data_IF_926505940902
#
_entry.id   IF_926505940902
#
_cell.length_a   1.000
_cell.length_b   1.000
_cell.length_c   1.000
_cell.angle_alpha   90.00
_cell.angle_beta   90.00
_cell.angle_gamma   90.00
#
_symmetry.space_group_name_H-M   'P 1'
#
loop_
_entity.id
_entity.type
_entity.pdbx_description
1 polymer ?
#
# COMPACT_ATOMS: atom_id res chain seq x y z
N UNK A 1 22.72 2.71 -15.45
CA UNK A 1 22.87 1.94 -14.92
C UNK A 1 21.42 1.29 -14.15
N UNK A 2 21.18 0.01 -14.23
CA UNK A 2 19.34 0.10 -13.06
C UNK A 2 19.63 0.48 -12.10
N UNK A 3 18.42 1.64 -11.79
CA UNK A 3 18.30 1.97 -10.41
C UNK A 3 18.02 1.17 -9.38
N UNK A 4 18.20 1.18 -8.58
CA UNK A 4 18.42 0.51 -6.99
C UNK A 4 17.07 1.02 -5.82
N UNK A 5 16.35 0.40 -5.65
CA UNK A 5 15.27 0.85 -4.36
C UNK A 5 16.49 1.45 -3.53
N UNK A 6 16.10 3.03 -2.56
CA UNK A 6 16.27 3.32 -1.58
C UNK A 6 15.28 2.79 -0.18
N UNK A 7 16.18 2.52 0.72
CA UNK A 7 15.09 2.08 1.90
C UNK A 7 15.89 2.46 3.23
N UNK A 8 14.89 2.52 4.27
CA UNK A 8 15.01 3.01 6.11
C UNK A 8 14.10 1.82 6.66
N UNK A 9 15.32 1.28 7.38
CA UNK A 9 14.61 0.54 7.87
C UNK A 9 14.25 0.82 9.04
N UNK A 10 12.97 1.05 9.41
CA UNK A 10 12.05 2.02 10.89
C UNK A 10 10.57 2.11 10.60
N UNK A 11 10.24 2.64 12.00
CA UNK A 11 8.66 2.54 12.58
C UNK A 11 7.96 3.87 11.85
N UNK A 12 6.84 3.64 12.20
CA UNK A 12 6.30 4.68 11.45
C UNK A 12 6.70 6.75 11.74
N UNK A 13 6.55 6.93 10.93
CA UNK A 13 7.67 8.36 10.44
C UNK A 13 9.24 8.39 9.97
N UNK A 14 9.74 6.93 9.84
CA UNK A 14 10.70 6.83 8.86
C UNK A 14 10.51 7.51 7.28
N UNK A 15 10.67 8.49 7.44
CA UNK A 15 10.60 8.82 6.04
C UNK A 15 11.36 8.86 5.18
N UNK A 16 11.45 8.85 3.56
CA UNK A 16 12.57 8.87 2.43
C UNK A 16 12.62 10.46 2.42
N UNK A 17 13.12 11.09 1.54
CA UNK A 17 13.31 12.57 1.18
C UNK A 17 12.61 12.27 -0.25
N UNK A 18 12.30 13.45 -0.45
CA UNK A 18 11.73 13.66 -2.27
C UNK A 18 11.91 12.71 -3.21
N UNK A 19 13.50 13.07 -3.17
CA UNK A 19 14.49 12.71 -4.05
C UNK A 19 14.82 10.54 -4.21
N UNK A 20 14.46 10.41 -3.20
CA UNK A 20 14.47 8.88 -2.79
C UNK A 20 13.02 8.52 -3.12
N UNK A 21 11.83 8.88 -3.12
CA UNK A 21 11.06 8.78 -3.19
C UNK A 21 10.71 8.87 -4.72
N UNK A 22 11.25 9.52 -5.40
CA UNK A 22 11.10 9.51 -7.02
C UNK A 22 12.04 8.33 -7.65
N UNK A 23 13.01 8.20 -6.87
CA UNK A 23 13.85 7.02 -7.13
C UNK A 23 13.02 5.67 -7.14
N UNK A 24 12.76 5.72 -5.79
CA UNK A 24 11.40 4.63 -5.61
C UNK A 24 10.63 4.50 -6.80
N UNK A 25 9.53 4.94 -7.04
CA UNK A 25 8.19 5.46 -8.04
C UNK A 25 9.27 5.06 -9.18
N UNK A 26 10.18 5.59 -9.78
CA UNK A 26 10.50 4.98 -10.76
C UNK A 26 10.91 3.79 -10.84
N UNK A 27 11.59 3.13 -9.95
CA UNK A 27 12.09 1.73 -9.52
C UNK A 27 10.98 0.30 -9.80
N UNK A 28 9.74 1.10 -8.86
CA UNK A 28 8.76 0.47 -9.19
C UNK A 28 7.84 0.16 -10.47
N UNK A 29 8.21 1.08 -11.12
CA UNK A 29 7.56 1.40 -12.66
C UNK A 29 8.80 0.11 -13.40
N UNK A 30 10.35 0.47 -13.25
CA UNK A 30 11.02 -0.50 -14.02
C UNK A 30 10.94 -1.95 -13.88
N UNK A 31 10.70 -2.13 -12.55
CA UNK A 31 10.11 -3.42 -12.01
C UNK A 31 8.77 -4.29 -12.73
N UNK A 32 7.71 -3.09 -12.41
CA UNK A 32 6.48 -3.72 -12.81
C UNK A 32 6.21 -3.83 -14.07
N UNK A 33 6.74 -2.70 -14.74
CA UNK A 33 6.75 -2.30 -16.62
C UNK A 33 7.31 -3.36 -17.10
N UNK A 34 8.50 -3.49 -16.50
CA UNK A 34 9.85 -3.79 -17.69
C UNK A 34 9.58 -5.56 -17.14
N UNK A 35 9.51 -5.79 -15.99
CA UNK A 35 9.62 -7.63 -15.55
C UNK A 35 8.30 -8.22 -15.59
N UNK A 36 6.58 -7.36 -15.92
CA UNK A 36 5.47 -7.90 -15.60
C UNK A 36 4.82 -6.96 -16.73
N UNK A 37 4.92 -6.27 -17.17
CA UNK A 37 4.02 -5.82 -18.46
C UNK A 37 2.58 -5.07 -17.65
N UNK A 38 2.71 -4.61 -16.48
CA UNK A 38 1.66 -3.72 -16.29
C UNK A 38 1.58 -2.47 -16.95
N UNK A 39 0.73 -1.85 -17.11
CA UNK A 39 0.24 -0.89 -17.40
C UNK A 39 0.47 0.54 -16.96
N UNK A 40 0.82 1.72 -17.55
CA UNK A 40 0.97 3.12 -16.63
C UNK A 40 0.24 3.04 -15.81
N UNK A 41 -0.85 3.01 -16.12
CA UNK A 41 -2.36 3.62 -15.39
C UNK A 41 -2.14 2.69 -14.10
N UNK A 42 -2.18 1.54 -13.96
CA UNK A 42 -1.92 0.69 -13.10
C UNK A 42 -1.22 0.69 -12.00
N UNK A 43 0.64 0.80 -12.47
CA UNK A 43 1.21 1.24 -11.64
C UNK A 43 1.21 2.53 -11.08
N UNK A 44 0.60 3.99 -11.38
CA UNK A 44 0.52 4.89 -11.27
C UNK A 44 -1.01 4.93 -10.09
N UNK A 45 -2.09 3.72 -10.14
CA UNK A 45 -3.01 3.79 -9.43
C UNK A 45 -2.32 2.84 -7.90
N UNK A 46 -1.30 1.99 -7.93
CA UNK A 46 -0.86 1.04 -6.73
C UNK A 46 0.12 2.43 -6.09
N UNK A 47 0.89 3.13 -6.77
CA UNK A 47 1.81 4.41 -6.21
C UNK A 47 0.94 5.19 -5.81
N UNK A 48 -0.36 5.62 -6.29
CA UNK A 48 -0.90 6.35 -5.37
C UNK A 48 -1.26 6.04 -3.70
N UNK A 49 -1.76 5.01 -3.95
CA UNK A 49 -2.04 3.87 -2.40
C UNK A 49 -0.37 4.32 -1.84
N UNK A 50 0.47 3.60 -2.13
CA UNK A 50 1.64 3.39 -1.32
C UNK A 50 2.31 4.83 -0.89
N UNK A 51 2.05 5.79 -1.69
CA UNK A 51 2.48 7.04 -1.00
C UNK A 51 1.86 7.04 0.65
N UNK A 52 0.43 7.08 0.92
CA UNK A 52 -0.02 6.83 1.86
C UNK A 52 0.21 5.87 2.73
N UNK A 53 0.55 4.72 2.50
CA UNK A 53 0.92 3.63 3.28
C UNK A 53 2.40 3.86 3.67
N UNK A 54 3.33 3.97 2.89
CA UNK A 54 4.48 4.10 3.24
C UNK A 54 5.60 4.99 2.74
N UNK A 55 5.02 5.98 2.14
CA UNK A 55 5.93 7.29 1.41
C UNK A 55 6.63 6.39 0.38
N UNK A 56 6.76 5.47 0.11
CA UNK A 56 7.28 4.78 -0.54
C UNK A 56 8.69 4.17 -0.21
N UNK A 57 9.12 3.65 1.15
CA UNK A 57 9.89 3.23 1.76
C UNK A 57 9.66 1.71 1.95
N UNK A 58 10.04 0.75 1.31
CA UNK A 58 9.91 -0.47 1.35
C UNK A 58 10.26 -1.00 2.97
N UNK A 59 11.11 -0.07 3.46
CA UNK A 59 11.86 -0.80 4.74
C UNK A 59 11.01 -0.25 5.98
N UNK A 60 10.16 0.49 5.82
CA UNK A 60 8.84 1.01 6.64
C UNK A 60 8.15 -0.04 7.42
N UNK A 61 8.27 0.26 8.37
CA UNK A 61 7.26 -1.03 9.49
C UNK A 61 6.17 -0.06 10.76
N UNK A 62 5.18 -0.79 11.07
CA UNK A 62 4.38 -0.03 11.87
C UNK A 62 4.74 -0.38 13.21
N UNK A 63 4.63 0.57 14.18
CA UNK A 63 5.32 0.29 15.66
C UNK A 63 3.76 0.39 16.49
N UNK A 64 2.47 0.92 16.16
CA UNK A 64 1.70 1.14 17.53
C UNK A 64 1.21 -0.11 18.16
N UNK A 65 1.26 -1.13 17.49
CA UNK A 65 1.00 -2.67 17.87
C UNK A 65 1.99 -3.21 19.00
N UNK A 66 2.79 -2.46 19.04
CA UNK A 66 3.97 -3.61 20.09
C UNK A 66 4.83 -4.57 19.14
N UNK A 67 5.04 -4.99 17.95
CA UNK A 67 5.93 -5.74 17.48
C UNK A 67 6.96 -5.11 17.49
N UNK A 68 7.59 -6.35 17.17
CA UNK A 68 9.33 -6.14 16.77
C UNK A 68 9.76 -7.03 16.05
N UNK A 69 11.00 -6.42 15.50
CA UNK A 69 11.73 -7.48 14.16
C UNK A 69 12.03 -8.60 14.34
N UNK A 70 12.52 -8.89 15.67
CA UNK A 70 12.82 -10.04 16.26
C UNK A 70 11.73 -10.93 15.96
N UNK A 71 10.32 -10.74 16.00
CA UNK A 71 9.65 -12.04 15.94
C UNK A 71 8.80 -12.53 14.72
N UNK A 72 9.07 -11.75 13.37
CA UNK A 72 9.85 -12.09 11.46
C UNK A 72 9.23 -14.20 11.63
N UNK A 73 8.03 -14.63 11.09
CA UNK A 73 7.32 -13.88 10.35
C UNK A 73 6.36 -13.04 11.19
N UNK A 74 5.85 -13.15 12.45
CA UNK A 74 4.52 -13.17 13.28
C UNK A 74 4.84 -11.35 13.47
N UNK A 75 4.86 -11.05 13.25
CA UNK A 75 4.89 -9.22 12.97
C UNK A 75 3.24 -8.77 13.28
N UNK A 76 3.29 -8.27 14.34
CA UNK A 76 1.39 -7.38 14.42
C UNK A 76 1.45 -6.03 13.54
N UNK A 77 1.41 -5.95 12.70
CA UNK A 77 1.27 -4.83 12.11
C UNK A 77 1.61 -4.25 9.99
N UNK A 78 1.38 -2.97 10.12
CA UNK A 78 1.77 -2.99 8.56
C UNK A 78 3.37 -3.11 8.29
N UNK A 79 3.72 -3.36 6.96
CA UNK A 79 5.20 -3.82 6.73
C UNK A 79 4.94 -3.42 5.24
N UNK A 80 6.43 -2.83 4.75
CA UNK A 80 6.79 -2.52 3.44
C UNK A 80 5.92 -1.30 2.61
N UNK A 81 6.06 -1.67 0.95
CA UNK A 81 5.38 -0.36 0.10
C UNK A 81 3.39 -0.26 0.77
N UNK A 82 3.33 -1.62 0.44
CA UNK A 82 1.78 -1.48 0.69
C UNK A 82 1.10 -1.81 2.05
N UNK A 83 1.82 -1.92 3.03
CA UNK A 83 1.69 -2.09 4.61
C UNK A 83 0.74 -3.06 4.76
N UNK A 84 1.27 -4.61 4.25
CA UNK A 84 0.81 -5.81 4.59
C UNK A 84 0.89 -6.41 5.81
N UNK A 85 -0.15 -6.34 6.10
CA UNK A 85 -0.82 -6.87 7.89
C UNK A 85 -0.96 -8.70 8.42
N UNK A 86 -0.56 -8.71 9.20
CA UNK A 86 -1.58 -9.92 9.37
C UNK A 86 -2.64 -10.39 9.86
N UNK A 87 -2.96 -11.48 9.51
CA UNK A 87 -5.09 -11.52 10.23
C UNK A 87 -5.11 -12.46 11.21
N UNK A 88 -5.81 -12.34 11.91
CA UNK A 88 -6.64 -11.12 12.15
C UNK A 88 -5.86 -9.92 12.68
N UNK A 89 -5.91 -9.07 11.62
CA UNK A 89 -5.07 -7.93 11.96
C UNK A 89 -4.76 -7.33 13.05
N UNK A 90 -3.57 -6.96 13.29
CA UNK A 90 -2.51 -7.48 14.67
C UNK A 90 -2.47 -7.95 15.91
N UNK A 91 -2.96 -9.11 15.48
CA UNK A 91 -2.67 -10.09 16.99
C UNK A 91 -1.67 -10.75 16.57
N UNK A 92 -0.50 -10.44 15.79
CA UNK A 92 0.94 -11.49 15.77
C UNK A 92 0.57 -13.02 16.14
N UNK A 93 -0.41 -13.53 16.06
CA UNK A 93 -0.98 -14.76 16.59
C UNK A 93 -0.60 -15.90 14.83
N UNK A 94 -0.48 -14.90 13.93
CA UNK A 94 -0.01 -15.27 12.35
C UNK A 94 0.63 -14.76 11.47
N UNK A 95 1.50 -15.24 10.34
CA UNK A 95 2.45 -14.24 10.01
C UNK A 95 1.94 -13.26 8.95
N UNK A 96 2.78 -12.76 9.00
CA UNK A 96 2.61 -11.35 8.37
C UNK A 96 2.80 -11.75 7.05
N UNK A 97 1.97 -11.52 5.79
CA UNK A 97 2.26 -12.19 3.95
C UNK A 97 3.88 -11.41 3.84
N UNK A 98 3.97 -10.15 3.83
CA UNK A 98 5.30 -9.99 3.12
C UNK A 98 6.54 -10.53 4.03
N UNK A 99 7.08 -10.88 5.31
CA UNK A 99 8.04 -11.27 5.96
C UNK A 99 7.75 -12.87 5.86
N UNK A 100 6.74 -13.55 5.36
CA UNK A 100 6.10 -15.45 5.52
C UNK A 100 6.98 -15.31 4.19
N UNK A 101 6.23 -14.85 2.80
CA UNK A 101 6.56 -14.94 1.25
C UNK A 101 7.60 -14.98 1.80
N UNK A 102 8.81 -13.61 2.17
CA UNK A 102 10.20 -13.17 1.80
C UNK A 102 10.95 -13.95 2.07
N UNK A 103 10.56 -14.65 3.52
CA UNK A 103 11.64 -15.90 3.81
C UNK A 103 11.34 -17.30 3.28
N UNK A 104 10.09 -17.80 2.88
CA UNK A 104 10.14 -18.51 1.90
C UNK A 104 10.65 -18.74 0.81
N UNK A 105 11.23 -17.26 0.15
CA UNK A 105 11.64 -16.99 -1.03
C UNK A 105 13.11 -16.89 -0.85
N UNK A 106 13.36 -16.96 0.41
CA UNK A 106 14.95 -16.25 0.51
C UNK A 106 15.56 -15.26 0.37
N UNK A 107 14.43 -13.75 0.72
CA UNK A 107 14.60 -12.94 -0.15
C UNK A 107 14.83 -11.73 1.09
N UNK A 108 15.01 -10.37 1.68
CA UNK A 108 14.80 -9.76 2.70
C UNK A 108 13.47 -9.13 2.47
N UNK A 109 12.91 -8.65 3.56
CA UNK A 109 11.42 -8.40 3.21
C UNK A 109 11.32 -6.76 2.82
N UNK A 110 12.68 -6.41 3.10
CA UNK A 110 12.29 -4.90 2.91
C UNK A 110 13.10 -4.76 1.19
N UNK A 111 13.27 -5.75 0.59
CA UNK A 111 13.45 -5.53 -0.68
C UNK A 111 12.47 -4.80 -1.71
N UNK A 112 12.88 -3.77 -2.41
CA UNK A 112 11.32 -3.21 -2.82
C UNK A 112 11.61 -3.77 -4.15
N UNK A 113 11.81 -4.96 -4.56
CA UNK A 113 11.57 -5.59 -6.31
C UNK A 113 11.23 -6.64 -5.60
N UNK A 114 11.50 -7.50 -4.72
CA UNK A 114 10.51 -8.21 -4.10
C UNK A 114 9.21 -8.09 -3.52
N UNK A 115 9.28 -6.82 -3.06
CA UNK A 115 7.66 -6.57 -2.78
C UNK A 115 6.68 -6.31 -3.98
N UNK A 116 7.40 -5.49 -5.17
CA UNK A 116 6.77 -5.70 -6.78
C UNK A 116 6.71 -6.96 -7.06
N UNK A 117 7.72 -7.79 -7.12
CA UNK A 117 7.25 -9.37 -7.19
C UNK A 117 5.92 -9.65 -6.19
N UNK A 118 5.85 -9.65 -5.19
CA UNK A 118 4.97 -10.18 -4.58
C UNK A 118 3.32 -9.73 -4.53
N UNK A 119 3.83 -8.29 -5.21
CA UNK A 119 2.39 -7.75 -5.89
C UNK A 119 1.65 -8.94 -6.90
N UNK A 120 2.13 -9.02 -7.55
CA UNK A 120 2.29 -9.81 -8.89
C UNK A 120 1.53 -11.36 -8.42
N UNK A 121 1.76 -11.68 -7.54
CA UNK A 121 1.32 -12.55 -6.75
C UNK A 121 -0.01 -12.61 -6.01
N UNK A 122 -0.56 -11.41 -6.05
CA UNK A 122 -1.83 -11.24 -5.51
C UNK A 122 -3.15 -12.27 -5.93
N UNK A 123 -2.93 -12.72 -6.75
CA UNK A 123 -4.25 -14.12 -6.72
C UNK A 123 -3.82 -15.28 -7.18
N UNK A 124 -2.45 -15.49 -6.95
CA UNK A 124 -1.49 -16.65 -6.55
C UNK A 124 -1.79 -17.36 -5.17
N UNK A 125 -2.57 -18.55 -5.05
CA UNK A 125 -2.81 -19.11 -3.70
C UNK A 125 -1.46 -19.85 -3.27
N UNK A 126 -0.53 -20.06 -3.83
CA UNK A 126 1.04 -20.41 -3.06
C UNK A 126 1.60 -19.39 -2.39
N UNK A 127 0.93 -17.85 -2.40
CA UNK A 127 1.49 -16.63 -1.51
C UNK A 127 0.29 -16.13 -0.81
N UNK A 128 -1.22 -16.21 -1.29
CA UNK A 128 -2.34 -15.76 -0.83
C UNK A 128 -2.90 -16.33 0.33
N UNK A 129 -2.96 -17.45 0.12
CA UNK A 129 -3.13 -18.98 0.92
C UNK A 129 -2.04 -19.51 1.97
N UNK A 130 -1.94 -18.73 3.29
CA UNK A 130 -0.82 -19.09 3.69
C UNK A 130 -1.07 -20.39 5.04
N UNK A 131 -2.07 -21.29 4.75
CA UNK A 131 -2.65 -22.13 5.05
C UNK A 131 -3.24 -22.07 6.72
N UNK A 132 -2.98 -20.67 7.04
CA UNK A 132 -3.58 -20.46 8.62
C UNK A 132 -5.24 -20.59 9.27
N UNK A 133 -5.73 -21.37 7.64
CA UNK A 133 -7.48 -21.09 7.88
C UNK A 133 -8.13 -20.15 7.25
N UNK A 134 -9.64 -20.77 7.28
CA UNK A 134 -10.08 -19.33 6.74
C UNK A 134 -10.24 -17.99 6.77
N UNK A 135 -9.95 -17.03 5.96
CA UNK A 135 -10.31 -15.78 6.08
C UNK A 135 -8.64 -15.29 6.42
N UNK A 136 -7.53 -15.86 6.20
CA UNK A 136 -6.43 -15.47 6.18
C UNK A 136 -5.88 -14.81 5.26
N UNK A 137 -6.24 -14.42 4.55
CA UNK A 137 -5.93 -14.16 2.70
C UNK A 137 -5.78 -12.68 2.66
N UNK A 138 -4.72 -12.73 2.16
CA UNK A 138 -4.27 -10.64 1.35
C UNK A 138 -4.44 -11.24 0.36
N UNK A 139 -4.20 -10.46 -0.98
CA UNK A 139 -4.48 -9.83 -1.96
C UNK A 139 -5.51 -9.57 -2.64
N UNK A 140 -5.62 -9.94 -4.03
CA UNK A 140 -6.66 -8.90 -5.30
C UNK A 140 -8.11 -9.52 -4.85
N UNK A 141 -8.52 -9.15 -4.36
CA UNK A 141 -10.44 -9.68 -3.60
C UNK A 141 -11.35 -9.12 -4.65
N UNK A 142 -12.19 -9.04 -5.85
CA UNK A 142 -13.03 -8.43 -6.15
C UNK A 142 -14.32 -8.52 -5.83
N UNK A 143 -15.50 -7.48 -5.40
CA UNK A 143 -16.76 -7.12 -5.12
C UNK A 143 -17.82 -7.09 -5.78
N UNK A 144 -18.86 -7.49 -5.57
CA UNK A 144 -20.02 -6.72 -6.51
C UNK A 144 -20.58 -5.37 -5.65
N UNK A 145 -20.13 -5.29 -4.07
CA UNK A 145 -20.62 -3.66 -3.53
C UNK A 145 -19.24 -2.73 -3.75
N UNK A 146 -18.42 -2.60 -4.24
CA UNK A 146 -17.71 -1.42 -4.33
C UNK A 146 -17.35 -1.70 -6.01
N UNK A 147 -16.62 -0.50 -6.40
CA UNK A 147 -15.74 -0.51 -7.77
C UNK A 147 -14.91 -1.56 -7.71
N UNK A 148 -14.54 -2.60 -8.37
CA UNK A 148 -14.14 -3.75 -9.01
C UNK A 148 -13.94 -4.46 -9.98
N UNK A 149 -12.39 -4.74 -10.00
CA UNK A 149 -12.51 -5.19 -11.72
C UNK A 149 -11.42 -6.75 -11.30
N UNK A 150 -11.37 -7.60 -12.46
CA UNK A 150 -10.53 -8.75 -12.11
C UNK A 150 -8.86 -8.59 -12.49
N UNK A 151 -7.67 -8.84 -11.36
CA UNK A 151 -6.56 -8.78 -11.08
C UNK A 151 -5.85 -7.83 -12.58
N UNK A 152 -5.93 -9.66 -13.61
CA UNK A 152 -5.14 -9.55 -15.05
C UNK A 152 -5.97 -8.00 -15.74
N UNK A 153 -7.33 -8.17 -15.55
CA UNK A 153 -7.81 -7.11 -16.12
C UNK A 153 -7.40 -5.67 -15.83
N UNK A 154 -7.15 -5.52 -14.73
CA UNK A 154 -6.77 -4.19 -13.73
C UNK A 154 -4.69 -3.81 -14.78
N UNK A 155 -4.32 -5.27 -14.47
CA UNK A 155 -2.69 -4.83 -14.80
C UNK A 155 -2.60 -4.72 -15.84
N UNK A 156 -3.25 -4.65 -17.06
CA UNK A 156 -2.92 -4.54 -18.45
C UNK A 156 -4.07 -3.73 -19.23
N UNK A 157 -5.42 -2.97 -18.41
CA UNK A 157 -5.86 -2.03 -19.07
C UNK A 157 -5.02 -0.74 -18.64
N UNK A 158 -4.44 -0.22 -20.32
CA UNK A 158 -3.71 1.31 -20.56
C UNK A 158 -4.87 1.97 -20.72
N UNK A 159 -5.98 1.88 -20.28
CA UNK A 159 -7.48 2.71 -20.79
C UNK A 159 -8.28 3.74 -19.57
N UNK A 160 -7.75 2.95 -18.39
CA UNK A 160 -8.21 3.43 -17.12
C UNK A 160 -7.93 4.70 -16.90
N UNK A 161 -8.31 5.81 -16.15
CA UNK A 161 -8.01 6.67 -15.76
C UNK A 161 -7.46 6.48 -14.30
N UNK A 162 -6.85 7.61 -14.00
CA UNK A 162 -5.29 7.46 -12.32
C UNK A 162 -6.68 6.69 -11.13
N UNK A 163 -7.54 7.87 -11.41
CA UNK A 163 -8.60 7.82 -10.35
C UNK A 163 -9.19 6.49 -10.66
N UNK A 164 -9.79 5.98 -11.82
CA UNK A 164 -10.28 4.76 -11.44
C UNK A 164 -9.34 3.45 -11.13
N UNK A 165 -7.66 3.51 -11.45
CA UNK A 165 -6.38 2.63 -11.28
C UNK A 165 -6.39 2.65 -9.56
N UNK A 166 -6.60 4.08 -8.87
CA UNK A 166 -6.41 4.59 -7.56
C UNK A 166 -7.47 3.56 -7.38
N UNK A 167 -9.03 3.90 -7.47
CA UNK A 167 -10.20 3.34 -6.91
C UNK A 167 -9.87 1.63 -6.91
N UNK A 168 -9.78 1.07 -7.72
CA UNK A 168 -9.41 -0.44 -8.21
C UNK A 168 -8.68 -1.11 -6.72
N UNK A 169 -7.06 -0.30 -7.40
CA UNK A 169 -6.32 -1.01 -6.06
C UNK A 169 -6.33 -0.74 -4.40
N UNK A 170 -7.20 0.58 -4.33
CA UNK A 170 -7.66 1.01 -3.22
C UNK A 170 -8.70 -0.53 -2.40
N UNK A 171 -9.76 -0.55 -3.12
CA UNK A 171 -10.87 -1.69 -3.21
C UNK A 171 -10.47 -3.40 -3.17
N UNK A 172 -9.76 -3.74 -4.16
CA UNK A 172 -9.62 -5.01 -4.27
C UNK A 172 -8.20 -5.55 -3.85
N UNK A 173 -7.49 -4.63 -3.43
CA UNK A 173 -6.05 -4.83 -2.54
C UNK A 173 -5.47 -4.60 -1.25
N UNK A 174 -6.44 -2.78 -1.19
CA UNK A 174 -5.90 -3.00 0.32
C UNK A 174 -7.38 -2.48 1.34
N UNK A 175 -8.34 -2.56 0.78
CA UNK A 175 -9.39 -2.09 1.82
C UNK A 175 -10.83 -3.07 2.01
N UNK A 176 -10.52 -3.45 0.97
CA UNK A 176 -11.91 -4.87 0.88
C UNK A 176 -13.34 -4.33 1.66
N UNK A 177 -13.78 -3.11 1.67
CA UNK A 177 -14.84 -2.17 2.22
C UNK A 177 -15.82 -1.41 1.00
N UNK A 178 -16.82 -1.27 1.37
CA UNK A 178 -17.40 -0.48 0.48
C UNK A 178 -17.55 1.36 0.66
N UNK A 179 -17.34 1.63 2.23
CA UNK A 179 -17.61 2.67 3.04
C UNK A 179 -15.86 3.29 2.72
N UNK A 180 -15.42 4.37 2.19
CA UNK A 180 -14.14 5.16 2.41
C UNK A 180 -14.82 5.56 4.07
N UNK A 181 -13.18 5.63 4.68
CA UNK A 181 -13.65 6.18 5.84
C UNK A 181 -13.31 7.49 5.75
N UNK A 182 -14.24 8.94 6.99
CA UNK A 182 -13.79 9.86 6.63
C UNK A 182 -12.36 10.85 6.84
N UNK A 183 -11.78 9.73 7.63
CA UNK A 183 -10.05 9.60 7.88
C UNK A 183 -9.02 9.23 6.63
N UNK A 184 -9.50 8.49 5.34
CA UNK A 184 -8.79 8.51 4.17
C UNK A 184 -8.91 9.39 3.06
N UNK A 185 -7.59 10.04 3.02
CA UNK A 185 -7.46 10.95 2.20
C UNK A 185 -7.61 9.67 0.64
N UNK A 186 -8.53 10.07 0.09
CA UNK A 186 -8.58 9.72 -1.16
C UNK A 186 -8.57 10.44 -1.86
N UNK A 187 -8.70 11.60 -2.03
CA UNK A 187 -7.96 12.31 -3.46
C UNK A 187 -6.24 12.29 -2.81
N UNK A 188 -5.80 12.34 -1.95
CA UNK A 188 -4.14 12.84 -2.16
C UNK A 188 -3.46 11.08 -2.63
N UNK A 189 -4.31 9.57 -2.77
CA UNK A 189 -3.76 8.87 -3.25
C UNK A 189 -4.07 9.15 -4.83
N UNK A 190 -5.10 10.04 -5.31
CA UNK A 190 -5.54 10.25 -6.48
C UNK A 190 -4.36 11.21 -6.95
N UNK A 191 -4.06 12.25 -6.27
CA UNK A 191 -2.67 13.16 -6.68
C UNK A 191 -1.42 12.79 -6.95
N UNK A 192 -1.14 11.52 -5.62
CA UNK A 192 -0.10 10.60 -5.72
C UNK A 192 0.38 9.93 -6.81
N UNK A 193 -0.99 9.17 -7.58
CA UNK A 193 -1.04 8.12 -8.32
C UNK A 193 -0.56 9.15 -9.69
N UNK A 194 -1.47 10.76 -9.90
CA UNK A 194 -1.12 11.16 -11.09
C UNK A 194 0.89 11.95 -11.11
N UNK A 195 1.07 11.95 -9.78
CA UNK A 195 2.27 12.29 -9.60
C UNK A 195 3.33 11.27 -10.52
N UNK A 196 3.19 10.64 -9.84
CA UNK A 196 3.42 9.29 -9.98
C UNK A 196 3.58 8.83 -11.71
N UNK A 197 2.56 8.80 -12.01
CA UNK A 197 2.14 8.62 -13.65
C UNK A 197 3.35 9.60 -14.45
N UNK A 198 2.96 11.13 -14.55
CA UNK A 198 3.57 12.01 -15.00
C UNK A 198 5.40 11.83 -14.91
N UNK A 199 5.46 11.62 -14.09
CA UNK A 199 6.96 10.81 -13.05
C UNK A 199 7.63 9.81 -14.78
N UNK A 200 6.78 9.33 -14.58
CA UNK A 200 6.99 7.63 -15.48
C UNK A 200 7.02 8.71 -16.98
N UNK A 201 6.49 9.50 -17.43
CA UNK A 201 6.35 9.98 -18.98
C UNK A 201 7.35 11.06 -18.74
N UNK A 202 8.46 11.08 -18.07
CA UNK A 202 9.51 12.00 -17.75
C UNK A 202 8.96 13.52 -17.81
N UNK A 203 8.21 13.83 -17.28
CA UNK A 203 7.60 15.02 -16.87
C UNK A 203 8.37 15.48 -15.54
N UNK A 204 8.39 16.71 -15.14
CA UNK A 204 9.04 16.86 -13.78
C UNK A 204 7.61 17.86 -12.82
N UNK A 205 6.48 16.77 -12.44
CA UNK A 205 5.78 17.44 -11.53
C UNK A 205 6.36 18.51 -10.12
N UNK A 206 5.70 19.26 -9.60
CA UNK A 206 5.67 19.37 -8.17
C UNK A 206 4.88 18.50 -7.37
N UNK A 207 5.85 17.89 -6.36
CA UNK A 207 5.13 16.64 -5.33
C UNK A 207 3.48 17.07 -4.80
N UNK A 208 3.30 16.63 -4.69
CA UNK A 208 1.22 16.96 -3.96
C UNK A 208 1.64 17.38 -2.76
N UNK A 209 1.20 18.77 -2.95
CA UNK A 209 1.11 19.10 -1.26
C UNK A 209 0.54 18.67 -0.06
N UNK A 210 0.31 18.74 1.32
CA UNK A 210 -1.02 18.21 1.64
C UNK A 210 -1.82 19.15 1.36
N UNK A 211 -3.00 17.90 1.49
CA UNK A 211 -4.25 18.15 0.85
C UNK A 211 -4.78 19.85 1.54
N UNK A 212 -5.99 20.21 0.99
CA UNK A 212 -6.74 20.95 2.00
C UNK A 212 -7.28 20.46 2.98
N UNK A 213 -6.62 20.94 3.86
CA UNK A 213 -7.09 20.42 5.15
C UNK A 213 -8.50 20.01 5.84
N UNK A 214 -9.63 19.44 6.37
CA UNK A 214 -10.84 19.24 6.27
C UNK A 214 -11.29 21.17 6.11
N UNK A 215 -12.34 20.95 5.33
CA UNK A 215 -12.86 22.50 5.66
C UNK A 215 -13.15 22.92 7.37
N UNK A 216 -13.14 24.42 7.73
CA UNK A 216 -13.81 24.45 8.81
C UNK A 216 -15.14 23.58 8.89
N UNK A 217 -15.55 22.83 9.92
CA UNK A 217 -16.31 22.10 10.10
C UNK A 217 -17.04 23.36 10.93
N UNK A 218 -18.57 22.80 11.01
CA UNK A 218 -19.69 23.71 11.58
C UNK A 218 -19.07 23.90 13.02
N UNK A 219 -19.09 25.27 13.98
CA UNK A 219 -18.78 25.69 15.02
C UNK A 219 -18.24 24.36 16.25
N UNK A 220 -17.51 24.90 17.48
CA UNK A 220 -16.89 23.94 18.52
C UNK A 220 -17.72 23.30 19.04
N UNK A 221 -18.62 21.89 19.00
CA UNK A 221 -18.30 21.22 20.03
C UNK A 221 -17.35 20.83 20.27
N UNK A 222 -17.06 20.17 21.88
CA UNK A 222 -16.05 19.83 23.04
C UNK A 222 -14.99 19.58 21.83
N UNK A 223 -13.51 19.77 21.94
CA UNK A 223 -12.56 19.59 21.47
C UNK A 223 -11.75 17.83 21.67
N UNK A 224 -12.01 17.38 20.78
CA UNK A 224 -11.33 16.02 20.75
C UNK A 224 -10.03 16.48 20.65
N UNK A 225 -9.07 16.06 21.79
CA UNK A 225 -7.58 15.96 21.50
C UNK A 225 -6.88 15.50 20.06
N UNK A 226 -6.25 16.78 19.35
CA UNK A 226 -5.75 16.34 17.76
C UNK A 226 -4.79 14.89 17.87
N UNK A 227 -5.54 13.61 17.39
CA UNK A 227 -4.93 12.92 17.38
C UNK A 227 -4.09 12.87 15.66
N UNK A 228 -2.94 12.48 15.56
CA UNK A 228 -2.17 12.17 14.45
C UNK A 228 -3.26 11.18 13.37
N UNK A 229 -2.80 11.96 12.18
CA UNK A 229 -3.36 10.96 11.09
C UNK A 229 -2.88 9.39 11.72
N UNK A 230 -3.78 8.67 11.73
CA UNK A 230 -3.84 7.01 11.53
C UNK A 230 -3.48 6.63 10.60
N UNK A 231 -2.22 5.32 10.05
CA UNK A 231 -2.19 4.98 8.87
C UNK A 231 -3.73 4.31 8.51
N UNK A 232 -4.23 3.52 7.40
CA UNK A 232 -5.55 2.87 7.18
C UNK A 232 -5.42 1.50 7.97
N UNK A 233 -4.08 0.85 8.40
CA UNK A 233 -4.53 -0.53 8.82
C UNK A 233 -5.06 -0.29 10.74
N UNK A 234 -4.43 1.12 11.46
CA UNK A 234 -4.86 1.35 12.60
C UNK A 234 -6.39 1.42 12.95
N UNK A 235 -7.26 1.16 11.70
CA UNK A 235 -8.62 1.35 12.39
C UNK A 235 -9.13 0.29 11.99
N UNK A 236 -8.47 -1.04 11.02
CA UNK A 236 -9.05 -2.35 11.26
C UNK A 236 -9.97 -2.82 12.50
N UNK A 237 -9.86 -2.27 13.35
CA UNK A 237 -9.85 -2.70 15.06
C UNK A 237 -11.63 -2.62 15.44
N UNK A 238 -12.42 -1.63 14.62
CA UNK A 238 -13.99 -1.38 15.02
C UNK A 238 -15.09 -1.92 14.13
N UNK A 239 -14.77 -2.91 13.75
CA UNK A 239 -15.66 -3.70 13.01
C UNK A 239 -16.17 -4.90 13.33
N UNK A 240 -17.75 -4.93 14.26
CA UNK A 240 -17.42 -6.34 14.83
C UNK A 240 -18.08 -7.45 13.36
N UNK A 241 -18.13 -8.62 13.37
CA UNK A 241 -18.54 -9.71 12.65
C UNK A 241 -20.26 -9.81 12.26
#
# INVERSE_FOLDING_TARGET
MPRTFVYKIGGSGTGLSQADQDNNIHCIYDELKGNYGWSDEAIAGACGCFHEESGFNPGIYETSHGGTLNNLPYFPGGMGLAQWTDYPAYSGSYPNPLPWAAMKDGYNWYDGRYQCFLMTKATDTTYTDMGIGQGARWGWQTSSRYPSTPFDTYIHNSSMSIRDAVTYWFYDFEWHYWEIPDWVDFEARVRWGQYAYDLFHGLSPDPPGPGPGPGPGPGPGPTPTVGKKLPLWMMLKRIPF
#
